data_IF_506430693255
#
_entry.id   IF_506430693255
#
_cell.length_a   1.000
_cell.length_b   1.000
_cell.length_c   1.000
_cell.angle_alpha   90.00
_cell.angle_beta   90.00
_cell.angle_gamma   90.00
#
_symmetry.space_group_name_H-M   'P 1'
#
loop_
_entity.id
_entity.type
_entity.pdbx_description
1 polymer ?
#
# COMPACT_ATOMS: atom_id res chain seq x y z
N UNK A 1 -25.21 -42.07 17.50
CA UNK A 1 -24.27 -41.65 17.41
C UNK A 1 -24.03 -40.02 16.97
N UNK A 2 -23.98 -39.30 18.38
CA UNK A 2 -23.14 -37.89 17.78
C UNK A 2 -22.45 -37.27 17.03
N UNK A 3 -22.82 -37.00 15.91
CA UNK A 3 -21.93 -35.93 14.96
C UNK A 3 -21.54 -34.97 15.68
N UNK A 4 -20.40 -34.95 15.88
CA UNK A 4 -19.39 -33.78 17.00
C UNK A 4 -19.10 -33.18 15.58
N UNK A 5 -19.74 -31.85 15.49
CA UNK A 5 -19.81 -30.73 14.33
C UNK A 5 -18.40 -30.35 15.51
N UNK A 6 -16.79 -30.37 14.86
CA UNK A 6 -15.40 -29.63 14.87
C UNK A 6 -16.17 -28.45 14.51
N UNK A 7 -16.29 -27.31 15.24
CA UNK A 7 -16.08 -25.67 15.32
C UNK A 7 -14.43 -25.55 14.72
N UNK A 8 -14.39 -25.35 13.80
CA UNK A 8 -12.65 -25.03 13.35
C UNK A 8 -12.69 -23.40 13.77
N UNK A 9 -11.80 -23.35 15.04
CA UNK A 9 -11.31 -22.58 15.22
C UNK A 9 -10.37 -21.77 14.31
N UNK A 10 -10.84 -20.59 14.61
CA UNK A 10 -10.10 -18.87 13.72
C UNK A 10 -8.60 -19.21 14.04
N UNK A 11 -7.59 -19.24 12.61
CA UNK A 11 -6.31 -19.66 12.99
C UNK A 11 -5.95 -17.97 12.76
N UNK A 12 -5.71 -17.59 13.68
CA UNK A 12 -5.05 -16.04 14.45
C UNK A 12 -3.93 -15.96 13.50
N UNK A 13 -2.79 -16.76 12.95
CA UNK A 13 -1.64 -16.35 12.69
C UNK A 13 -1.83 -16.34 11.02
N UNK A 14 -2.74 -17.47 10.39
CA UNK A 14 -3.20 -16.95 9.27
C UNK A 14 -4.21 -15.64 8.58
N UNK A 15 -4.77 -14.89 9.99
CA UNK A 15 -5.80 -14.01 9.17
C UNK A 15 -4.36 -12.74 9.13
N UNK A 16 -3.57 -12.80 10.16
CA UNK A 16 -2.57 -11.60 10.36
C UNK A 16 -1.69 -11.67 9.31
N UNK A 17 -0.97 -12.85 8.98
CA UNK A 17 -0.36 -13.01 7.36
C UNK A 17 -1.04 -12.88 6.62
N UNK A 18 -2.80 -12.88 6.23
CA UNK A 18 -3.59 -11.92 5.19
C UNK A 18 -3.64 -10.28 5.25
N UNK A 19 -3.81 -10.15 6.81
CA UNK A 19 -4.06 -8.81 7.20
C UNK A 19 -2.65 -7.99 6.84
N UNK A 20 -1.71 -8.67 6.90
CA UNK A 20 0.06 -8.49 6.39
C UNK A 20 -0.21 -8.00 4.84
N UNK A 21 -0.58 -9.19 4.00
CA UNK A 21 -0.28 -9.35 2.58
C UNK A 21 -1.26 -7.96 1.93
N UNK A 22 -2.19 -8.09 2.30
CA UNK A 22 -3.36 -6.90 2.08
C UNK A 22 -3.11 -5.22 2.67
N UNK A 23 -2.40 -5.19 3.23
CA UNK A 23 -1.89 -4.16 3.91
C UNK A 23 -0.43 -3.69 2.93
N UNK A 24 0.60 -4.55 2.28
CA UNK A 24 1.38 -4.35 1.34
C UNK A 24 1.29 -4.49 0.24
N UNK A 25 0.02 -5.07 -0.49
CA UNK A 25 -0.65 -5.07 -1.33
C UNK A 25 -1.07 -3.78 -2.12
N UNK A 26 -1.48 -2.98 -1.08
CA UNK A 26 -2.35 -1.47 -1.04
C UNK A 26 -1.50 -0.64 -1.07
N UNK A 27 -0.26 -0.88 -0.48
CA UNK A 27 0.72 0.39 -0.36
C UNK A 27 1.53 0.16 -1.80
N UNK A 28 1.74 -1.07 -2.60
CA UNK A 28 2.42 -0.65 -3.52
C UNK A 28 1.55 -0.40 -4.58
N UNK A 29 -0.07 -0.38 -4.44
CA UNK A 29 -0.99 -0.01 -5.31
C UNK A 29 -1.10 1.38 -5.63
N UNK A 30 -1.00 1.72 -4.51
CA UNK A 30 -1.24 3.17 -4.18
C UNK A 30 -0.20 3.82 -4.36
N UNK A 31 1.23 3.60 -3.78
CA UNK A 31 2.22 4.49 -4.28
C UNK A 31 2.94 4.65 -6.21
N UNK A 32 2.28 3.57 -6.63
CA UNK A 32 2.13 3.15 -8.48
C UNK A 32 1.26 4.62 -8.83
N UNK A 33 0.00 4.17 -7.84
CA UNK A 33 -1.20 5.19 -8.82
C UNK A 33 -0.81 6.91 -8.45
N UNK A 34 -0.46 6.97 -7.29
CA UNK A 34 0.05 8.04 -6.90
C UNK A 34 1.08 8.78 -7.73
N UNK A 35 2.26 7.89 -7.98
CA UNK A 35 3.14 8.12 -9.13
C UNK A 35 2.49 8.45 -10.79
N UNK A 36 1.59 7.79 -11.09
CA UNK A 36 1.07 8.08 -12.30
C UNK A 36 0.22 9.21 -12.23
N UNK A 37 -0.31 9.91 -11.60
CA UNK A 37 -1.07 10.99 -11.33
C UNK A 37 -0.46 12.21 -11.42
N UNK A 38 0.90 12.28 -10.53
CA UNK A 38 1.96 13.40 -10.56
C UNK A 38 2.94 13.33 -11.85
N UNK A 39 2.69 12.13 -12.81
CA UNK A 39 3.31 11.98 -14.07
C UNK A 39 2.74 12.93 -15.01
N UNK A 40 1.03 12.23 -14.52
CA UNK A 40 0.72 12.66 -15.79
C UNK A 40 0.40 14.15 -15.85
N UNK A 41 0.12 15.17 -14.52
CA UNK A 41 -0.13 16.35 -14.09
C UNK A 41 1.63 17.08 -14.70
N UNK A 42 2.55 16.29 -14.08
CA UNK A 42 3.63 16.80 -14.46
C UNK A 42 3.88 17.17 -16.15
N UNK A 43 3.67 15.62 -17.05
CA UNK A 43 3.84 15.83 -18.32
C UNK A 43 2.23 16.89 -19.00
N UNK A 44 1.75 16.97 -18.18
CA UNK A 44 0.47 17.97 -18.76
C UNK A 44 0.25 19.24 -18.99
N UNK A 45 1.43 19.77 -17.95
CA UNK A 45 1.96 21.56 -18.14
C UNK A 45 3.88 21.39 -18.18
N UNK A 46 4.09 20.40 -18.76
CA UNK A 46 5.40 20.21 -19.24
C UNK A 46 5.95 21.99 -19.59
N UNK A 47 5.27 22.26 -20.69
CA UNK A 47 5.39 23.57 -21.12
C UNK A 47 5.05 24.99 -20.88
N UNK A 48 4.61 24.50 -19.57
CA UNK A 48 3.86 26.02 -18.74
C UNK A 48 5.19 25.96 -17.46
N UNK A 49 5.67 27.35 -17.61
CA UNK A 49 7.06 27.37 -16.86
C UNK A 49 6.07 28.62 -15.42
N UNK A 50 4.98 28.67 -15.63
CA UNK A 50 4.28 29.02 -14.10
C UNK A 50 3.53 28.02 -13.54
N UNK A 51 3.76 26.56 -14.09
CA UNK A 51 2.54 25.65 -13.85
C UNK A 51 3.87 25.27 -12.64
N UNK A 52 2.97 24.81 -11.33
CA UNK A 52 3.99 23.80 -10.52
C UNK A 52 4.27 22.68 -11.22
N UNK A 53 5.20 22.14 -10.44
CA UNK A 53 6.09 20.97 -10.66
C UNK A 53 6.13 19.98 -9.33
N UNK A 54 5.60 18.86 -9.22
CA UNK A 54 5.72 17.84 -8.36
C UNK A 54 6.85 17.54 -8.32
N UNK A 55 7.62 16.72 -7.14
CA UNK A 55 8.99 16.48 -7.64
C UNK A 55 8.62 14.81 -6.55
N UNK A 56 9.03 13.84 -7.52
CA UNK A 56 8.63 12.16 -6.53
C UNK A 56 9.63 11.93 -5.89
N UNK A 57 11.26 11.85 -5.61
CA UNK A 57 12.44 11.52 -5.32
C UNK A 57 12.22 11.15 -3.81
N UNK A 58 11.10 11.77 -2.92
CA UNK A 58 10.98 11.35 -1.72
C UNK A 58 9.87 10.19 -1.30
N UNK A 59 9.10 9.98 -3.04
CA UNK A 59 7.52 9.89 -2.49
C UNK A 59 7.96 8.09 -2.20
N UNK A 60 8.44 7.44 -2.73
CA UNK A 60 9.12 5.83 -2.79
C UNK A 60 9.63 5.64 -0.95
N UNK A 61 10.40 6.45 -1.06
CA UNK A 61 10.79 6.83 0.53
C UNK A 61 10.04 6.64 1.68
N UNK A 62 8.73 7.64 1.62
CA UNK A 62 7.50 7.82 2.22
C UNK A 62 6.66 6.44 2.50
N UNK A 63 6.81 5.74 1.33
CA UNK A 63 6.01 4.23 1.25
C UNK A 63 6.21 3.05 1.65
N UNK A 64 8.16 3.44 1.81
CA UNK A 64 8.79 2.16 2.72
C UNK A 64 8.97 2.51 3.63
N UNK A 65 8.65 3.91 4.45
CA UNK A 65 8.81 4.09 5.96
C UNK A 65 7.22 3.40 6.33
N UNK A 66 6.47 3.86 5.57
CA UNK A 66 5.16 3.62 5.83
C UNK A 66 4.87 1.82 5.96
N UNK A 67 5.42 1.37 5.06
CA UNK A 67 5.65 -0.23 5.09
C UNK A 67 6.26 -1.18 6.35
N UNK A 68 7.42 -0.06 6.43
CA UNK A 68 8.29 -0.79 7.91
C UNK A 68 7.30 -0.46 9.29
N UNK A 69 7.05 0.89 9.13
CA UNK A 69 6.17 0.64 9.97
C UNK A 69 4.61 0.18 10.37
N UNK A 70 4.26 -0.50 9.46
CA UNK A 70 3.33 -1.88 9.27
C UNK A 70 3.95 -2.79 9.94
N UNK A 71 5.17 -3.45 9.30
CA UNK A 71 5.91 -4.62 9.83
C UNK A 71 6.07 -4.23 11.06
N UNK A 72 6.54 -3.88 11.91
CA UNK A 72 6.77 -3.23 13.05
C UNK A 72 6.00 -3.48 13.97
N UNK A 73 4.55 -3.18 13.38
CA UNK A 73 3.64 -2.86 14.51
C UNK A 73 2.11 -3.43 14.40
N UNK A 74 1.98 -4.03 13.37
CA UNK A 74 0.97 -5.35 12.67
C UNK A 74 1.80 -5.91 13.65
#
# INVERSE_FOLDING_TARGET
MRKKNQMKTPNADNDFDVLRDKISDLLDDTEMKMEELISDYNTKYEEDYDAPSIETCDLSSLFSQLQDFCEDHI
#
